data_IF_418650484750
#
_entry.id   IF_418650484750
#
_cell.length_a   1.000
_cell.length_b   1.000
_cell.length_c   1.000
_cell.angle_alpha   90.00
_cell.angle_beta   90.00
_cell.angle_gamma   90.00
#
_symmetry.space_group_name_H-M   'P 1'
#
loop_
_entity.id
_entity.type
_entity.pdbx_description
1 polymer ?
#
# COMPACT_ATOMS: atom_id res chain seq x y z
N UNK A 1 2.82 -2.70 -17.50
CA UNK A 1 3.64 -1.22 -16.92
C UNK A 1 3.39 -0.74 -18.23
N UNK A 2 3.51 0.23 -18.42
CA UNK A 2 3.32 1.29 -19.55
C UNK A 2 5.04 1.70 -20.24
N UNK A 3 5.91 1.68 -19.22
CA UNK A 3 7.48 1.29 -19.59
C UNK A 3 8.45 0.69 -18.54
N UNK A 4 9.20 -0.18 -19.52
CA UNK A 4 10.38 -1.08 -18.63
C UNK A 4 11.06 -0.15 -17.82
N UNK A 5 11.32 -1.20 -16.78
CA UNK A 5 11.87 -0.85 -15.28
C UNK A 5 13.16 -0.82 -15.88
N UNK A 6 13.60 0.61 -16.14
CA UNK A 6 15.24 1.23 -16.53
C UNK A 6 16.18 0.74 -15.71
N UNK A 7 17.56 0.37 -15.85
CA UNK A 7 18.78 0.07 -15.25
C UNK A 7 19.31 1.58 -14.77
N UNK A 8 19.84 2.07 -14.00
CA UNK A 8 19.55 1.36 -12.45
C UNK A 8 18.08 1.50 -12.09
N UNK A 9 17.41 0.85 -11.59
CA UNK A 9 15.67 1.21 -10.96
C UNK A 9 15.54 1.88 -10.16
N UNK A 10 15.03 3.16 -10.47
CA UNK A 10 14.45 3.90 -9.06
C UNK A 10 14.21 3.50 -8.45
N UNK A 11 14.70 3.10 -6.74
CA UNK A 11 14.21 2.65 -6.19
C UNK A 11 12.77 2.65 -5.47
N UNK A 12 12.19 3.63 -5.96
CA UNK A 12 11.09 4.37 -5.75
C UNK A 12 9.95 3.94 -6.36
N UNK A 13 10.18 3.78 -7.69
CA UNK A 13 9.40 2.84 -8.50
C UNK A 13 9.09 1.86 -8.32
N UNK A 14 10.28 0.98 -8.40
CA UNK A 14 9.91 -0.21 -7.78
C UNK A 14 9.27 -0.54 -6.46
N UNK A 15 9.39 0.67 -5.26
CA UNK A 15 8.91 0.37 -4.19
C UNK A 15 7.29 0.82 -4.38
N UNK A 16 7.05 1.88 -5.42
CA UNK A 16 5.64 2.26 -6.00
C UNK A 16 4.89 0.85 -6.54
N UNK A 17 5.84 -0.18 -7.42
CA UNK A 17 4.81 -0.99 -7.91
C UNK A 17 5.19 -1.98 -6.91
N UNK A 18 5.52 -2.45 -6.04
CA UNK A 18 5.29 -4.03 -4.91
C UNK A 18 4.53 -3.38 -3.73
N UNK A 19 4.64 -1.76 -3.54
CA UNK A 19 3.41 -1.23 -2.25
C UNK A 19 1.96 -1.93 -3.36
N UNK A 20 2.01 -1.13 -4.56
CA UNK A 20 0.79 -1.71 -4.83
C UNK A 20 0.54 -3.43 -5.27
N UNK A 21 1.14 -3.86 -5.39
CA UNK A 21 1.10 -5.62 -5.73
C UNK A 21 0.82 -5.55 -3.78
N UNK A 22 1.72 -5.74 -2.74
CA UNK A 22 1.15 -5.82 -0.98
C UNK A 22 0.13 -5.40 -0.78
N UNK A 23 -0.82 -4.14 -1.60
CA UNK A 23 -1.67 -3.69 -1.03
C UNK A 23 -2.70 -4.69 -1.49
N UNK A 24 -2.75 -5.05 -2.67
CA UNK A 24 -4.38 -5.81 -3.01
C UNK A 24 -4.09 -7.51 -2.13
N UNK A 25 -2.50 -7.99 -1.71
CA UNK A 25 -2.71 -9.01 -0.78
C UNK A 25 -3.44 -8.43 0.51
N UNK A 26 -3.11 -7.46 0.61
CA UNK A 26 -3.87 -6.58 2.41
C UNK A 26 -5.12 -7.06 2.29
N UNK A 27 -6.14 -6.46 0.87
CA UNK A 27 -7.55 -6.40 0.40
C UNK A 27 -7.89 -7.85 0.58
N UNK A 28 -7.52 -8.65 0.20
CA UNK A 28 -7.85 -9.81 0.02
C UNK A 28 -7.68 -11.05 1.79
N UNK A 29 -6.91 -10.50 2.00
CA UNK A 29 -6.56 -11.05 3.34
C UNK A 29 -7.76 -10.75 4.11
N UNK A 30 -7.71 -9.17 4.41
CA UNK A 30 -8.79 -8.22 5.00
C UNK A 30 -10.10 -8.64 5.14
N UNK A 31 -10.12 -9.26 3.90
CA UNK A 31 -12.31 -9.65 3.62
C UNK A 31 -12.18 -10.93 3.38
N UNK A 32 -10.75 -11.93 4.01
CA UNK A 32 -11.29 -13.35 4.11
C UNK A 32 -11.62 -13.73 5.27
N UNK A 33 -12.09 -15.04 5.60
CA UNK A 33 -12.99 -15.96 6.62
C UNK A 33 -14.48 -15.62 6.31
N UNK A 34 -15.28 -14.98 5.69
CA UNK A 34 -16.86 -15.20 5.49
C UNK A 34 -17.15 -14.10 5.34
N UNK A 35 -16.17 -12.83 5.49
CA UNK A 35 -16.56 -11.68 5.44
C UNK A 35 -17.02 -10.73 4.26
N UNK A 36 -16.34 -11.22 3.14
CA UNK A 36 -16.83 -10.86 1.63
C UNK A 36 -16.31 -12.27 0.50
N UNK A 37 -14.63 -12.70 0.96
CA UNK A 37 -14.54 -14.09 0.47
C UNK A 37 -14.53 -14.97 1.75
N UNK A 38 -14.21 -16.59 0.80
CA UNK A 38 -14.51 -17.74 1.96
C UNK A 38 -13.22 -17.71 3.00
N UNK A 39 -11.99 -17.62 2.35
CA UNK A 39 -11.29 -17.92 2.80
C UNK A 39 -9.76 -17.75 2.24
N UNK A 40 -8.12 -17.57 2.81
CA UNK A 40 -7.18 -16.83 1.55
C UNK A 40 -7.12 -17.66 1.12
N UNK A 41 -7.54 -18.93 0.68
CA UNK A 41 -7.15 -19.81 -0.22
C UNK A 41 -7.64 -19.71 -1.96
N UNK A 42 -9.08 -18.75 -1.10
CA UNK A 42 -9.38 -18.07 -2.61
C UNK A 42 -8.34 -17.76 -3.33
N UNK A 43 -8.23 -16.43 -2.56
CA UNK A 43 -7.26 -15.62 -3.14
C UNK A 43 -5.67 -16.49 -3.47
N UNK A 44 -5.57 -17.13 -2.78
CA UNK A 44 -3.87 -18.60 -3.46
C UNK A 44 -4.55 -18.75 -4.52
N UNK A 45 -5.37 -19.53 -4.77
CA UNK A 45 -5.98 -20.11 -6.47
C UNK A 45 -6.20 -19.62 -7.45
N UNK A 46 -6.62 -18.19 -7.30
CA UNK A 46 -6.66 -16.96 -8.16
C UNK A 46 -4.69 -17.05 -8.62
N UNK A 47 -3.91 -16.65 -7.88
CA UNK A 47 -2.59 -16.29 -7.96
C UNK A 47 -1.60 -16.70 -8.68
N UNK A 48 -2.29 -18.34 -8.62
CA UNK A 48 -1.15 -19.70 -8.41
C UNK A 48 -1.88 -20.73 -9.80
N UNK A 49 -3.19 -19.47 -10.43
CA UNK A 49 -3.80 -20.27 -11.72
C UNK A 49 -3.40 -20.58 -13.12
N UNK A 50 -3.19 -21.60 -13.59
CA UNK A 50 -2.14 -22.05 -14.69
C UNK A 50 -1.04 -22.84 -14.41
N UNK A 51 -0.40 -22.81 -13.17
CA UNK A 51 0.14 -23.85 -13.10
C UNK A 51 1.73 -23.00 -12.73
N UNK A 52 1.30 -21.70 -12.76
CA UNK A 52 2.65 -20.78 -12.88
C UNK A 52 2.87 -20.17 -11.13
N UNK A 53 3.43 -21.36 -10.07
CA UNK A 53 4.04 -21.12 -9.30
C UNK A 53 5.61 -20.24 -8.80
N UNK A 54 6.15 -19.74 -9.84
CA UNK A 54 7.92 -18.99 -9.42
C UNK A 54 6.75 -17.59 -9.20
N UNK A 55 7.95 -17.11 -8.17
CA UNK A 55 7.27 -15.55 -7.89
C UNK A 55 7.27 -14.69 -8.88
N UNK A 56 7.45 -14.57 -9.63
CA UNK A 56 7.42 -13.76 -11.06
C UNK A 56 5.80 -14.19 -11.44
N UNK A 57 5.99 -15.49 -12.04
CA UNK A 57 4.32 -16.08 -12.20
C UNK A 57 3.10 -15.45 -11.03
N UNK A 58 3.41 -15.60 -10.33
CA UNK A 58 2.46 -14.85 -9.17
C UNK A 58 2.48 -13.25 -8.93
N UNK A 59 3.42 -12.49 -8.85
CA UNK A 59 3.71 -11.32 -8.86
C UNK A 59 2.38 -10.80 -10.67
N UNK A 60 3.14 -11.66 -11.54
CA UNK A 60 2.17 -11.26 -12.90
C UNK A 60 0.62 -11.16 -12.41
N UNK A 61 -0.06 -12.52 -12.33
CA UNK A 61 -1.28 -13.16 -12.03
C UNK A 61 -2.09 -12.10 -10.67
N UNK A 62 -1.22 -11.87 -10.08
CA UNK A 62 -1.29 -10.75 -8.63
C UNK A 62 -1.94 -9.66 -9.21
N UNK A 63 -0.62 -8.95 -9.94
CA UNK A 63 -0.83 -7.77 -10.98
C UNK A 63 -2.31 -7.85 -12.13
N UNK A 64 -2.28 -8.63 -12.78
CA UNK A 64 -3.66 -9.07 -13.46
C UNK A 64 -4.95 -8.83 -13.11
N UNK A 65 -5.02 -9.71 -11.52
CA UNK A 65 -6.08 -9.38 -10.43
C UNK A 65 -6.36 -7.53 -10.36
N UNK A 66 -5.42 -6.99 -10.60
CA UNK A 66 -5.25 -5.69 -9.35
C UNK A 66 -5.86 -4.81 -10.72
N UNK A 67 -5.46 -4.76 -11.99
CA UNK A 67 -5.89 -4.62 -13.07
C UNK A 67 -7.51 -4.57 -13.25
N UNK A 68 -7.82 -5.63 -13.43
CA UNK A 68 -9.39 -6.16 -13.22
C UNK A 68 -9.58 -5.34 -12.25
N UNK A 69 -9.34 -5.29 -10.75
CA UNK A 69 -10.14 -4.60 -9.59
C UNK A 69 -10.56 -3.09 -9.82
N UNK A 70 -9.46 -2.60 -9.89
CA UNK A 70 -9.45 -1.17 -10.45
C UNK A 70 -8.96 -0.61 -11.51
N UNK A 71 -9.60 -1.28 -12.24
CA UNK A 71 -9.75 -0.75 -13.88
C UNK A 71 -8.78 -0.01 -14.61
N UNK A 72 -7.21 -0.04 -14.54
CA UNK A 72 -6.31 0.74 -15.38
C UNK A 72 -6.99 0.27 -16.61
N UNK A 73 -6.66 1.70 -16.91
CA UNK A 73 -6.34 2.36 -18.59
C UNK A 73 -5.16 1.80 -19.05
N UNK A 74 -5.26 0.60 -20.07
CA UNK A 74 -4.65 -0.07 -20.58
C UNK A 74 -2.94 -0.50 -20.37
N UNK A 75 -2.14 -0.32 -19.30
CA UNK A 75 -0.91 -0.16 -18.75
C UNK A 75 -1.00 0.27 -17.18
N UNK A 76 -0.23 -0.42 -16.34
CA UNK A 76 0.17 0.37 -14.91
C UNK A 76 1.46 1.59 -15.09
N UNK A 77 1.30 2.65 -14.72
CA UNK A 77 1.91 3.47 -14.83
C UNK A 77 2.94 3.77 -13.29
N UNK A 78 4.16 3.07 -13.74
CA UNK A 78 4.82 2.87 -12.28
C UNK A 78 5.53 4.00 -12.09
N UNK A 79 5.47 5.43 -12.53
CA UNK A 79 6.48 6.27 -12.29
C UNK A 79 6.46 6.87 -10.88
N UNK A 80 7.26 6.84 -9.98
CA UNK A 80 7.03 7.48 -8.59
C UNK A 80 6.68 9.47 -8.96
N UNK A 81 7.57 9.89 -9.57
CA UNK A 81 7.23 11.01 -10.24
C UNK A 81 6.01 11.43 -10.60
N UNK A 82 5.16 10.61 -11.45
CA UNK A 82 4.02 10.67 -11.92
C UNK A 82 3.16 10.43 -11.68
N UNK A 83 3.10 9.63 -10.37
CA UNK A 83 1.79 9.03 -8.94
C UNK A 83 2.18 10.30 -7.99
N UNK A 84 3.60 11.43 -7.99
CA UNK A 84 3.32 12.35 -7.26
C UNK A 84 2.62 13.58 -7.49
N UNK A 85 3.14 13.90 -9.03
CA UNK A 85 2.39 15.19 -9.68
C UNK A 85 0.75 14.91 -9.86
N UNK A 86 -0.17 13.47 -9.61
CA UNK A 86 -1.31 13.49 -9.47
C UNK A 86 -1.85 13.41 -7.96
N UNK A 87 -0.96 12.98 -7.32
CA UNK A 87 -1.30 13.27 -5.45
C UNK A 87 -1.06 14.71 -5.19
N UNK A 88 -0.28 15.43 -5.51
CA UNK A 88 0.35 16.98 -5.23
C UNK A 88 -1.24 18.03 -6.31
N UNK A 89 -2.12 17.47 -7.14
CA UNK A 89 -3.00 17.98 -7.61
C UNK A 89 -4.34 18.28 -6.77
N UNK A 90 -4.30 19.35 -6.01
CA UNK A 90 -5.60 19.63 -5.15
C UNK A 90 -6.95 19.94 -6.05
N UNK A 91 -6.44 20.26 -7.36
CA UNK A 91 -8.00 20.49 -8.07
C UNK A 91 -8.87 19.51 -7.69
N UNK A 92 -8.46 18.19 -7.71
CA UNK A 92 -9.25 17.19 -7.89
C UNK A 92 -9.91 16.74 -6.80
N UNK A 93 -11.39 17.02 -7.16
CA UNK A 93 -12.32 17.06 -5.81
C UNK A 93 -13.57 15.91 -5.85
N UNK A 94 -13.25 14.80 -6.73
CA UNK A 94 -13.87 13.81 -7.13
C UNK A 94 -13.38 12.40 -7.75
N UNK A 95 -12.03 12.54 -7.72
CA UNK A 95 -11.86 10.96 -7.89
C UNK A 95 -11.09 10.05 -6.78
N UNK A 96 -10.49 9.05 -7.08
CA UNK A 96 -9.67 7.82 -6.39
C UNK A 96 -8.47 8.38 -5.34
N UNK A 97 -7.63 9.17 -6.75
CA UNK A 97 -6.70 10.36 -6.27
C UNK A 97 -6.92 11.09 -4.59
N UNK A 98 -7.90 11.92 -4.87
CA UNK A 98 -8.63 12.40 -3.77
C UNK A 98 -8.28 12.21 -2.64
N UNK A 99 -9.29 10.63 -2.66
CA UNK A 99 -9.61 9.73 -1.25
C UNK A 99 -8.29 9.05 -1.29
N UNK A 100 -7.03 8.72 -1.63
CA UNK A 100 -6.11 8.21 -1.54
C UNK A 100 -5.14 9.05 -1.18
N UNK A 101 -5.00 10.53 -1.55
CA UNK A 101 -4.47 11.30 -1.10
C UNK A 101 -4.56 11.99 0.78
N UNK A 102 -6.38 12.46 0.76
CA UNK A 102 -6.72 12.31 2.24
C UNK A 102 -6.16 11.51 2.98
N UNK A 103 -5.83 9.75 2.66
CA UNK A 103 -5.40 8.37 3.40
C UNK A 103 -3.85 8.90 3.68
N UNK A 104 -3.28 8.97 2.38
CA UNK A 104 -1.79 9.51 2.84
C UNK A 104 -1.62 10.42 3.85
N UNK A 105 -2.47 11.58 3.85
CA UNK A 105 -2.45 13.12 4.92
C UNK A 105 -2.89 12.33 6.40
N UNK A 106 -3.86 12.03 6.11
CA UNK A 106 -3.87 11.10 8.08
C UNK A 106 -3.24 10.27 8.40
N UNK A 107 -2.31 9.46 7.53
CA UNK A 107 -0.97 8.46 7.69
C UNK A 107 0.34 9.54 7.95
N UNK A 108 -0.15 10.21 7.60
CA UNK A 108 1.36 11.59 7.63
C UNK A 108 1.15 12.31 8.96
N UNK A 109 -0.02 12.66 9.08
CA UNK A 109 0.01 13.45 10.05
C UNK A 109 -0.55 13.20 11.38
N UNK A 110 -1.22 12.10 11.62
CA UNK A 110 -2.16 11.03 12.61
C UNK A 110 -2.16 9.86 13.15
N UNK A 111 -1.88 9.02 11.87
CA UNK A 111 -2.23 7.83 12.02
C UNK A 111 -0.55 7.11 12.11
N UNK A 112 0.10 7.53 11.37
CA UNK A 112 1.36 6.57 11.23
C UNK A 112 1.15 5.39 10.67
N UNK A 113 -0.22 4.79 9.69
CA UNK A 113 -0.41 3.64 9.34
C UNK A 113 -0.04 3.42 8.00
N UNK A 114 1.05 2.81 7.54
CA UNK A 114 2.10 2.63 6.49
C UNK A 114 2.37 0.75 6.36
N UNK A 115 2.02 0.15 5.35
CA UNK A 115 1.77 -0.68 5.09
C UNK A 115 3.72 -1.06 4.69
N UNK A 116 4.62 -1.56 6.01
CA UNK A 116 5.82 -1.74 5.22
C UNK A 116 6.31 -2.94 5.05
N UNK A 117 7.61 -3.43 5.05
CA UNK A 117 8.29 -4.89 4.98
C UNK A 117 9.67 -4.97 5.76
N UNK A 118 9.73 -3.53 6.46
CA UNK A 118 11.23 -3.53 7.27
C UNK A 118 12.00 -4.52 8.18
N UNK A 119 10.43 -5.52 8.58
CA UNK A 119 10.97 -6.43 9.57
C UNK A 119 11.83 -8.05 8.76
N UNK A 120 11.48 -7.39 7.44
CA UNK A 120 12.21 -8.73 6.54
C UNK A 120 11.39 -10.16 6.63
N UNK A 121 10.47 -10.30 7.53
CA UNK A 121 9.91 -11.55 7.47
C UNK A 121 8.90 -11.55 6.83
N UNK A 122 8.22 -10.77 5.90
CA UNK A 122 7.04 -10.89 4.73
C UNK A 122 7.75 -11.82 3.56
N UNK A 123 6.84 -12.52 2.98
CA UNK A 123 6.91 -12.80 1.75
C UNK A 123 7.66 -11.77 0.34
N UNK A 124 7.57 -10.58 1.07
CA UNK A 124 7.54 -9.62 0.18
C UNK A 124 9.19 -9.23 0.37
N UNK A 125 9.95 -10.03 1.40
CA UNK A 125 11.58 -9.49 2.04
C UNK A 125 11.15 -7.93 2.61
N UNK A 126 12.28 -6.72 2.54
CA UNK A 126 13.01 -5.77 2.84
C UNK A 126 12.21 -4.79 1.73
N UNK A 127 11.43 -5.46 0.94
CA UNK A 127 11.09 -4.48 -0.54
C UNK A 127 10.87 -2.74 -0.29
N UNK A 128 9.89 -2.82 0.86
CA UNK A 128 9.25 -1.59 1.24
C UNK A 128 9.53 -0.90 2.46
N UNK A 129 10.06 0.08 2.53
CA UNK A 129 10.51 0.87 3.94
C UNK A 129 9.86 1.62 4.35
N UNK A 130 9.73 1.91 5.08
CA UNK A 130 9.12 3.19 6.40
C UNK A 130 9.57 4.37 5.49
N UNK A 131 11.37 4.30 5.15
CA UNK A 131 11.46 5.56 4.62
C UNK A 131 10.81 6.52 3.40
N UNK A 132 10.91 4.87 2.57
CA UNK A 132 9.85 5.65 1.47
C UNK A 132 8.38 6.11 1.70
N UNK A 133 7.73 5.91 2.45
CA UNK A 133 6.39 6.41 3.32
C UNK A 133 6.79 7.99 3.73
N UNK A 134 7.42 8.03 4.05
CA UNK A 134 8.25 9.15 5.13
C UNK A 134 8.36 9.68 3.87
N UNK A 135 9.19 9.38 3.17
CA UNK A 135 9.47 10.24 1.73
C UNK A 135 8.40 11.24 0.79
N UNK A 136 7.36 10.05 0.75
CA UNK A 136 5.74 10.72 0.72
C UNK A 136 5.01 11.39 1.12
N UNK A 137 5.20 11.46 2.27
CA UNK A 137 4.75 12.41 3.08
C UNK A 137 5.28 14.31 2.97
N UNK A 138 6.87 14.03 2.73
CA UNK A 138 7.35 14.85 2.45
C UNK A 138 7.36 15.69 0.92
N UNK A 139 7.28 14.62 -0.04
CA UNK A 139 7.37 14.77 -1.34
C UNK A 139 5.83 15.47 -1.94
N UNK A 140 5.09 15.37 -1.19
CA UNK A 140 3.15 15.21 -1.45
C UNK A 140 3.11 16.51 -0.78
N UNK A 141 3.09 16.82 0.48
CA UNK A 141 2.19 17.70 1.49
C UNK A 141 3.61 18.97 1.88
N UNK A 142 4.91 18.79 1.68
CA UNK A 142 5.67 19.47 2.33
C UNK A 142 6.95 19.24 3.19
N UNK A 143 8.22 19.71 3.23
CA UNK A 143 9.79 18.81 3.83
C UNK A 143 9.26 18.78 5.11
N UNK A 144 8.68 19.48 6.10
CA UNK A 144 7.72 19.58 7.67
C UNK A 144 7.20 18.19 8.12
N UNK A 145 6.98 16.96 7.03
CA UNK A 145 5.70 16.17 7.13
C UNK A 145 6.75 15.40 7.12
N UNK A 146 7.91 15.21 8.19
CA UNK A 146 9.16 14.13 8.22
C UNK A 146 8.57 13.05 8.86
N UNK A 147 9.68 11.80 9.30
CA UNK A 147 9.84 11.03 10.28
C UNK A 147 9.33 11.41 11.92
N UNK A 148 10.38 12.51 12.58
CA UNK A 148 9.66 13.17 13.37
C UNK A 148 8.28 13.61 13.50
N UNK A 149 7.80 14.66 12.56
CA UNK A 149 6.76 14.97 12.72
C UNK A 149 5.25 13.91 12.61
N UNK A 150 5.59 12.95 11.83
CA UNK A 150 4.51 11.98 11.71
C UNK A 150 4.66 11.24 13.02
N UNK A 151 6.01 10.79 13.78
CA UNK A 151 5.85 9.85 14.78
C UNK A 151 5.19 10.77 16.23
N UNK A 152 5.17 12.14 16.33
CA UNK A 152 4.66 12.66 17.17
C UNK A 152 2.84 13.66 16.80
N UNK A 153 2.82 13.29 15.68
CA UNK A 153 1.25 12.99 15.37
C UNK A 153 1.16 12.28 15.73
N UNK A 154 1.45 10.64 15.87
CA UNK A 154 0.60 9.58 16.20
C UNK A 154 0.50 9.76 17.63
N UNK A 155 2.08 10.33 18.44
CA UNK A 155 1.82 10.23 20.06
C UNK A 155 0.56 11.12 20.27
N UNK A 156 -0.11 12.15 19.41
CA UNK A 156 -0.95 13.01 19.87
C UNK A 156 -2.01 12.51 19.39
N UNK A 157 -2.08 11.62 18.90
CA UNK A 157 -3.68 10.75 18.51
C UNK A 157 -3.89 9.92 19.30
N UNK A 158 -2.63 8.97 19.71
CA UNK A 158 -2.50 7.75 21.03
C UNK A 158 -3.09 8.71 22.38
N UNK A 159 -2.89 9.78 22.56
CA UNK A 159 -2.69 10.70 23.80
C UNK A 159 -4.47 10.91 23.77
N UNK A 160 -5.24 11.21 22.55
CA UNK A 160 -6.04 12.06 22.39
C UNK A 160 -7.11 11.00 22.67
N UNK A 161 -7.02 9.65 22.04
CA UNK A 161 -7.76 8.55 21.66
C UNK A 161 -7.78 7.30 22.52
N UNK A 162 -6.72 7.09 23.07
CA UNK A 162 -6.35 6.23 23.92
C UNK A 162 -5.29 4.64 22.66
N UNK A 163 -4.74 4.44 23.21
CA UNK A 163 -4.18 3.13 22.57
C UNK A 163 -4.87 1.94 22.56
N UNK A 164 -4.38 0.66 21.73
CA UNK A 164 -5.04 -0.51 21.51
C UNK A 164 -5.43 -1.43 22.75
N UNK A 165 -5.15 -0.88 23.71
CA UNK A 165 -5.52 -1.64 25.12
C UNK A 165 -6.65 -2.38 25.41
N UNK A 166 -7.59 -0.98 25.11
CA UNK A 166 -9.11 -1.63 25.48
C UNK A 166 -10.29 -2.19 24.31
N UNK A 167 -9.29 -2.57 22.94
CA UNK A 167 -10.17 -2.86 21.96
C UNK A 167 -9.65 -3.97 22.07
N UNK A 168 -11.11 -5.64 21.38
CA UNK A 168 -10.94 -6.73 21.09
C UNK A 168 -11.31 -6.67 19.66
N UNK A 169 -10.61 -7.32 18.72
CA UNK A 169 -10.80 -7.59 17.68
C UNK A 169 -11.95 -8.93 17.13
N UNK A 170 -12.59 -8.41 15.90
CA UNK A 170 -12.62 -9.37 15.59
C UNK A 170 -12.13 -10.09 14.83
N UNK A 171 -13.21 -11.73 14.01
CA UNK A 171 -12.21 -12.68 13.21
C UNK A 171 -11.71 -12.20 11.55
N UNK A 172 -12.30 -11.00 11.20
CA UNK A 172 -12.49 -10.01 10.01
C UNK A 172 -10.97 -9.13 10.14
N UNK A 173 -9.74 -8.92 10.74
CA UNK A 173 -9.29 -7.84 10.59
C UNK A 173 -7.74 -8.36 10.62
N UNK A 174 -7.11 -8.52 10.02
CA UNK A 174 -5.49 -8.91 10.19
C UNK A 174 -4.77 -7.82 10.50
N UNK A 175 -4.87 -6.81 10.76
CA UNK A 175 -4.00 -5.86 11.29
C UNK A 175 -3.51 -5.61 12.61
N UNK A 176 -3.50 -6.63 13.32
CA UNK A 176 -3.48 -7.19 14.65
C UNK A 176 -2.96 -8.59 14.80
N UNK A 177 -2.26 -9.18 13.78
CA UNK A 177 -1.69 -10.62 14.24
C UNK A 177 0.04 -9.80 14.63
#
# INVERSE_FOLDING_TARGET
MCVPFTEPSISKDIQLFLASVLSLFGAFIQYAGGCRIPDVSYFCNLITHGGDTDGIGIILNTWKIHDQVFQSEECFDQSYANHLEKLSDISLVHNEFASYRSWLWLSCTELGFFITTDNGKSIFGSSISLGYFIDRCMDVFDVQYDAERVRDGVRNTLRTFGGYDNYRVGYCIPWLQ
#
